data_IF_369542539159
#
_entry.id   IF_369542539159
#
_cell.length_a   1.000
_cell.length_b   1.000
_cell.length_c   1.000
_cell.angle_alpha   90.00
_cell.angle_beta   90.00
_cell.angle_gamma   90.00
#
_symmetry.space_group_name_H-M   'P 1'
#
loop_
_entity.id
_entity.type
_entity.pdbx_description
1 polymer ?
#
# COMPACT_ATOMS: atom_id res chain seq x y z
N UNK A 1 -4.04 -5.52 29.14
CA UNK A 1 -5.05 -4.64 28.59
C UNK A 1 -5.91 -5.13 28.51
N UNK A 2 -7.14 -4.70 29.34
CA UNK A 2 -8.80 -5.07 29.39
C UNK A 2 -9.00 -4.51 27.73
N UNK A 3 -9.83 -5.79 26.97
CA UNK A 3 -10.39 -5.56 25.70
C UNK A 3 -11.31 -4.35 25.56
N UNK A 4 -12.40 -3.98 24.81
CA UNK A 4 -13.34 -3.47 25.21
C UNK A 4 -14.48 -3.88 25.09
N UNK A 5 -14.85 -5.30 24.69
CA UNK A 5 -15.54 -6.01 25.58
C UNK A 5 -16.14 -6.51 26.81
N UNK A 6 -15.08 -6.38 28.02
CA UNK A 6 -14.56 -6.65 29.29
C UNK A 6 -14.98 -5.17 29.60
N UNK A 7 -14.65 -4.04 29.31
CA UNK A 7 -14.75 -2.81 29.70
C UNK A 7 -16.55 -2.59 29.71
N UNK A 8 -17.22 -2.86 28.71
CA UNK A 8 -18.75 -2.82 28.39
C UNK A 8 -19.17 -3.69 29.53
N UNK A 9 -18.48 -5.13 29.27
CA UNK A 9 -19.53 -5.98 30.45
C UNK A 9 -19.59 -5.33 32.01
N UNK A 10 -18.03 -4.73 32.26
CA UNK A 10 -18.13 -4.06 34.17
C UNK A 10 -18.55 -2.59 34.34
N UNK A 11 -18.74 -2.25 33.09
CA UNK A 11 -19.39 -0.64 33.56
C UNK A 11 -20.93 -0.58 33.10
N UNK A 12 -21.38 -1.46 32.60
CA UNK A 12 -22.80 -1.27 31.84
C UNK A 12 -22.73 -0.26 30.57
N UNK A 13 -21.91 0.25 30.01
CA UNK A 13 -21.50 1.15 29.35
C UNK A 13 -22.00 0.84 27.86
N UNK A 14 -22.26 1.68 26.98
CA UNK A 14 -22.07 1.43 25.41
C UNK A 14 -20.91 1.68 25.15
N UNK A 15 -20.51 0.80 23.76
CA UNK A 15 -19.24 1.58 23.04
C UNK A 15 -18.93 2.82 22.84
N UNK A 16 -20.13 3.32 21.92
CA UNK A 16 -20.09 5.21 22.54
C UNK A 16 -19.64 5.57 23.51
N UNK A 17 -20.35 5.10 24.70
CA UNK A 17 -20.38 6.14 25.67
C UNK A 17 -18.86 5.91 26.31
N UNK A 18 -18.31 4.59 25.93
CA UNK A 18 -17.02 4.43 26.50
C UNK A 18 -16.47 5.53 25.55
N UNK A 19 -16.32 4.86 24.43
CA UNK A 19 -15.46 5.94 23.41
C UNK A 19 -15.59 7.50 24.05
N UNK A 20 -16.67 8.06 24.01
CA UNK A 20 -16.90 9.37 24.44
C UNK A 20 -16.99 10.11 25.94
N UNK A 21 -16.37 9.21 26.65
CA UNK A 21 -15.67 9.66 28.23
C UNK A 21 -14.30 9.03 28.13
N UNK A 22 -13.45 8.17 27.36
CA UNK A 22 -12.55 8.25 27.21
C UNK A 22 -11.62 9.41 26.08
N UNK A 23 -12.59 10.13 25.48
CA UNK A 23 -12.61 11.39 24.36
C UNK A 23 -12.49 12.57 25.91
N UNK A 24 -13.37 12.75 26.31
CA UNK A 24 -13.29 13.43 27.74
C UNK A 24 -12.45 13.64 28.73
N UNK A 25 -11.49 12.68 28.83
CA UNK A 25 -10.64 11.82 30.08
C UNK A 25 -8.84 12.32 29.18
N UNK A 26 -8.86 12.28 28.02
CA UNK A 26 -7.91 12.95 27.42
C UNK A 26 -7.75 14.37 27.40
N UNK A 27 -8.76 14.93 27.10
CA UNK A 27 -9.13 16.55 26.86
C UNK A 27 -8.56 17.17 28.41
N UNK A 28 -8.80 15.85 29.78
CA UNK A 28 -8.68 16.39 31.20
C UNK A 28 -6.87 16.04 31.45
N UNK A 29 -6.73 15.56 30.88
CA UNK A 29 -5.20 14.76 30.96
C UNK A 29 -3.96 15.89 30.21
N UNK A 30 -3.94 17.07 29.92
CA UNK A 30 -3.17 17.77 29.47
C UNK A 30 -2.60 17.58 28.68
N UNK A 31 -2.34 16.50 27.26
CA UNK A 31 -2.15 16.61 26.32
C UNK A 31 -2.22 17.54 25.32
N UNK A 32 -1.19 18.12 25.13
CA UNK A 32 -1.43 19.52 24.20
C UNK A 32 -1.99 19.30 22.46
N UNK A 33 -3.46 18.39 23.45
CA UNK A 33 -4.14 18.10 22.00
C UNK A 33 -4.24 19.72 21.22
N UNK A 34 -4.42 19.49 20.06
CA UNK A 34 -4.76 21.08 18.94
C UNK A 34 -6.12 21.81 20.12
N UNK A 35 -6.15 22.55 21.14
CA UNK A 35 -6.95 22.95 21.18
C UNK A 35 -7.68 23.58 19.24
N UNK A 36 -8.82 22.63 19.31
CA UNK A 36 -9.66 23.47 18.24
C UNK A 36 -10.14 24.75 18.99
N UNK A 37 -9.24 25.99 18.76
CA UNK A 37 -9.82 26.91 19.29
C UNK A 37 -10.80 27.28 18.25
N UNK A 38 -12.39 27.43 18.82
CA UNK A 38 -13.29 27.87 17.94
C UNK A 38 -13.47 29.23 17.76
N UNK A 39 -12.49 28.77 16.52
CA UNK A 39 -12.66 30.01 15.77
C UNK A 39 -14.45 30.13 15.38
N UNK A 40 -14.67 31.60 15.23
CA UNK A 40 -15.86 32.04 14.48
C UNK A 40 -16.20 30.95 13.26
N UNK A 41 -16.69 30.14 13.11
CA UNK A 41 -16.92 29.41 12.03
C UNK A 41 -16.49 27.66 11.56
N UNK A 42 -17.30 27.01 10.74
CA UNK A 42 -16.63 25.45 10.50
C UNK A 42 -15.63 25.68 9.92
N UNK A 43 -14.60 24.72 11.10
CA UNK A 43 -13.15 24.77 10.30
C UNK A 43 -12.98 24.01 9.19
N UNK A 44 -12.58 24.49 7.90
CA UNK A 44 -12.24 23.85 6.78
C UNK A 44 -11.23 22.99 7.02
N UNK A 45 -11.58 21.61 6.58
CA UNK A 45 -10.23 20.22 6.33
C UNK A 45 -10.23 20.21 4.61
N UNK A 46 -9.48 20.36 4.20
CA UNK A 46 -8.74 19.96 2.76
C UNK A 46 -8.17 18.67 2.87
N UNK A 47 -8.47 17.58 1.86
CA UNK A 47 -7.45 16.25 1.79
C UNK A 47 -7.22 16.38 0.69
N UNK A 48 -6.06 15.99 0.59
CA UNK A 48 -5.71 15.82 -1.11
C UNK A 48 -5.02 14.04 -1.11
N UNK A 49 -6.02 13.20 -1.88
CA UNK A 49 -6.17 11.83 -2.23
C UNK A 49 -7.35 11.27 -1.52
N UNK A 50 -8.10 10.45 -1.58
CA UNK A 50 -9.09 9.64 -1.48
C UNK A 50 -8.92 8.18 -1.55
N UNK A 51 -7.42 7.66 -1.39
CA UNK A 51 -7.52 6.45 -0.44
C UNK A 51 -7.57 6.09 0.52
N UNK A 52 -7.38 4.63 0.78
CA UNK A 52 -7.77 4.17 2.09
C UNK A 52 -7.22 5.45 3.34
N UNK A 53 -6.35 6.20 3.43
CA UNK A 53 -6.04 7.03 4.32
C UNK A 53 -6.73 8.62 4.25
N UNK A 54 -6.83 8.87 3.03
CA UNK A 54 -7.81 9.97 3.04
C UNK A 54 -9.32 9.88 3.52
N UNK A 55 -9.62 8.53 2.66
CA UNK A 55 -11.21 8.58 2.60
C UNK A 55 -11.66 8.48 4.44
N UNK A 56 -10.89 7.18 4.82
CA UNK A 56 -10.72 6.91 6.31
C UNK A 56 -11.16 8.38 7.04
N UNK A 57 -9.72 9.13 7.09
CA UNK A 57 -9.87 10.75 7.93
C UNK A 57 -10.72 11.44 7.23
N UNK A 58 -11.71 11.47 6.48
CA UNK A 58 -12.63 12.52 6.07
C UNK A 58 -13.69 11.76 6.79
N UNK A 59 -14.26 10.76 6.91
CA UNK A 59 -15.28 9.49 7.24
C UNK A 59 -15.19 10.03 8.93
N UNK A 60 -14.08 9.87 9.27
CA UNK A 60 -13.62 9.80 10.81
C UNK A 60 -14.19 11.58 11.67
N UNK A 61 -13.33 12.32 10.59
CA UNK A 61 -13.89 13.58 11.12
C UNK A 61 -15.09 13.85 10.95
N UNK A 62 -16.15 13.69 9.68
CA UNK A 62 -17.87 13.64 9.65
C UNK A 62 -18.21 13.11 10.96
N UNK A 63 -17.98 11.94 11.58
CA UNK A 63 -18.13 11.13 12.71
C UNK A 63 -17.97 11.90 14.08
N UNK A 64 -16.97 12.25 14.13
CA UNK A 64 -16.44 13.22 15.35
C UNK A 64 -17.19 14.04 15.95
N UNK A 65 -16.99 14.96 14.76
CA UNK A 65 -17.81 16.49 14.44
C UNK A 65 -18.48 16.69 13.35
N UNK A 66 -20.13 16.41 12.71
CA UNK A 66 -20.57 16.92 11.52
C UNK A 66 -20.27 18.27 11.03
N UNK A 67 -19.98 19.45 11.75
CA UNK A 67 -20.22 20.75 11.71
C UNK A 67 -18.37 20.98 10.66
N UNK A 68 -17.70 20.32 11.21
CA UNK A 68 -16.23 20.26 10.30
C UNK A 68 -16.78 20.38 8.60
N UNK A 69 -16.21 21.51 7.92
CA UNK A 69 -16.21 21.72 6.56
C UNK A 69 -15.05 20.73 5.94
N UNK A 70 -15.66 19.78 5.83
CA UNK A 70 -14.50 18.15 4.97
C UNK A 70 -14.65 18.55 3.33
N UNK A 71 -13.64 18.74 2.91
CA UNK A 71 -13.74 18.62 1.00
C UNK A 71 -12.57 17.72 0.94
N UNK A 72 -12.85 16.92 -0.08
CA UNK A 72 -11.58 16.19 -0.42
C UNK A 72 -10.89 16.61 -2.02
N UNK A 73 -10.00 16.51 -2.56
CA UNK A 73 -9.69 16.59 -3.84
C UNK A 73 -9.10 15.40 -4.38
N UNK A 74 -9.51 14.67 -5.02
CA UNK A 74 -9.29 13.45 -6.03
C UNK A 74 -9.41 13.65 -7.16
N UNK A 75 -8.38 12.82 -8.15
CA UNK A 75 -8.08 12.82 -9.71
C UNK A 75 -8.99 12.03 -9.84
N UNK A 76 -9.42 10.54 -9.62
CA UNK A 76 -10.15 9.55 -9.73
C UNK A 76 -11.71 9.62 -9.70
N UNK A 77 -11.99 9.05 -10.25
CA UNK A 77 -13.94 8.84 -10.28
C UNK A 77 -13.96 7.92 -9.11
N UNK A 78 -13.37 6.99 -9.01
CA UNK A 78 -13.16 5.36 -8.12
C UNK A 78 -12.13 5.54 -7.52
N UNK A 79 -12.08 4.82 -6.43
CA UNK A 79 -10.82 4.04 -5.82
C UNK A 79 -11.20 2.72 -5.82
N UNK A 80 -9.71 1.79 -6.37
CA UNK A 80 -9.37 0.56 -7.09
C UNK A 80 -8.24 0.51 -5.60
N UNK A 81 -9.36 -0.78 -5.00
CA UNK A 81 -8.38 -1.16 -3.60
C UNK A 81 -7.19 -1.68 -4.01
N UNK A 82 -6.17 -1.77 -4.25
CA UNK A 82 -4.93 -1.99 -3.98
C UNK A 82 -4.36 -3.74 -3.69
N UNK A 83 -5.00 -3.55 -2.32
CA UNK A 83 -4.86 -4.73 -1.26
C UNK A 83 -5.72 -5.78 -1.62
N UNK A 84 -6.23 -5.79 -2.53
CA UNK A 84 -7.17 -7.15 -3.20
C UNK A 84 -6.46 -7.16 -4.25
N UNK A 85 -5.63 -7.05 -4.73
CA UNK A 85 -4.77 -6.93 -6.10
C UNK A 85 -4.87 -8.49 -6.37
N UNK A 86 -3.63 -8.79 -5.62
CA UNK A 86 -3.34 -10.50 -5.53
C UNK A 86 -4.51 -11.59 -5.24
N UNK A 87 -5.68 -11.19 -4.65
CA UNK A 87 -6.73 -11.80 -4.46
C UNK A 87 -7.35 -12.15 -6.05
N UNK A 88 -7.34 -10.76 -7.19
CA UNK A 88 -7.88 -10.47 -8.24
C UNK A 88 -7.33 -11.08 -9.24
N UNK A 89 -5.64 -11.39 -9.08
CA UNK A 89 -5.20 -12.37 -9.69
C UNK A 89 -5.23 -13.63 -9.69
N UNK A 90 -5.76 -14.06 -8.55
CA UNK A 90 -6.26 -15.81 -8.52
C UNK A 90 -7.86 -16.03 -8.83
N UNK A 91 -8.12 -15.05 -9.17
CA UNK A 91 -9.77 -15.00 -9.83
C UNK A 91 -10.71 -14.95 -8.50
N UNK A 92 -10.29 -14.67 -7.07
CA UNK A 92 -11.21 -14.93 -5.73
C UNK A 92 -12.26 -13.56 -5.66
N UNK A 93 -11.17 -12.42 -6.29
CA UNK A 93 -12.37 -11.42 -6.57
C UNK A 93 -12.67 -10.40 -7.67
N UNK A 94 -13.42 -9.99 -8.35
CA UNK A 94 -13.62 -9.13 -9.39
C UNK A 94 -12.86 -7.72 -9.94
N UNK A 95 -12.49 -6.79 -10.47
CA UNK A 95 -12.27 -5.86 -10.66
C UNK A 95 -13.57 -4.92 -10.20
N UNK A 96 -14.68 -5.32 -10.01
CA UNK A 96 -15.96 -4.16 -10.00
C UNK A 96 -15.66 -4.50 -8.28
N UNK A 97 -15.25 -5.65 -7.79
CA UNK A 97 -15.40 -5.97 -6.33
C UNK A 97 -14.42 -5.21 -5.77
N UNK A 98 -12.87 -4.87 -6.31
CA UNK A 98 -11.55 -3.72 -6.04
C UNK A 98 -12.61 -2.12 -6.03
N UNK A 99 -13.36 -1.65 -6.67
CA UNK A 99 -14.06 -0.79 -7.40
C UNK A 99 -14.84 0.20 -6.37
N UNK A 100 -14.60 0.84 -6.04
CA UNK A 100 -15.55 1.52 -4.81
C UNK A 100 -15.57 2.53 -4.88
N UNK A 101 -16.91 3.33 -4.73
CA UNK A 101 -17.05 4.99 -5.03
C UNK A 101 -17.26 5.54 -4.15
N UNK A 102 -17.08 6.88 -4.60
CA UNK A 102 -16.94 7.91 -3.10
C UNK A 102 -18.45 8.14 -2.20
N UNK A 103 -19.45 7.73 -2.75
CA UNK A 103 -21.13 7.99 -3.01
C UNK A 103 -21.18 7.53 -1.02
N UNK A 104 -20.68 6.69 -0.11
CA UNK A 104 -20.79 6.80 0.93
C UNK A 104 -20.06 8.05 1.87
N UNK A 105 -19.09 8.47 1.02
CA UNK A 105 -18.81 9.45 1.47
C UNK A 105 -19.08 10.96 1.55
N UNK A 106 -19.82 11.18 0.03
CA UNK A 106 -20.57 11.80 -0.27
C UNK A 106 -21.82 12.08 0.65
N UNK A 107 -22.78 10.73 0.87
CA UNK A 107 -23.65 10.91 1.94
C UNK A 107 -23.75 11.19 3.26
N UNK A 108 -22.05 11.54 3.38
CA UNK A 108 -22.41 11.74 5.21
C UNK A 108 -21.34 12.73 5.05
N UNK A 109 -22.06 13.90 4.39
CA UNK A 109 -21.95 15.04 4.01
C UNK A 109 -19.95 15.64 3.59
N UNK A 110 -19.77 14.94 3.13
CA UNK A 110 -17.99 15.12 2.38
C UNK A 110 -18.30 15.71 1.45
N UNK A 111 -17.95 16.56 0.83
CA UNK A 111 -17.52 17.27 -0.60
C UNK A 111 -16.04 16.56 -1.44
N UNK A 112 -16.48 15.60 -1.90
CA UNK A 112 -15.69 15.22 -2.75
C UNK A 112 -15.48 15.77 -4.43
N UNK A 113 -14.58 16.40 -4.62
CA UNK A 113 -14.27 17.02 -5.93
C UNK A 113 -13.32 16.36 -6.49
N UNK A 114 -13.23 16.06 -7.97
CA UNK A 114 -12.86 15.63 -9.01
C UNK A 114 -11.58 16.19 -9.46
N UNK A 115 -10.37 17.13 -8.63
CA UNK A 115 -9.83 17.78 -9.16
C UNK A 115 -8.24 17.07 -8.63
N UNK A 116 -7.32 17.29 -9.71
CA UNK A 116 -5.72 16.69 -9.41
C UNK A 116 -5.49 18.31 -8.96
N UNK A 117 -5.03 17.54 -7.61
CA UNK A 117 -3.51 18.52 -6.61
C UNK A 117 -2.32 19.06 -7.26
N UNK A 118 -1.81 19.81 -7.29
CA UNK A 118 -0.29 20.49 -8.69
C UNK A 118 0.36 21.35 -7.85
N UNK A 119 0.01 21.70 -6.44
CA UNK A 119 1.00 22.79 -5.83
C UNK A 119 0.33 23.18 -4.31
N UNK A 120 1.44 23.64 -3.42
CA UNK A 120 1.00 24.04 -2.19
C UNK A 120 1.45 25.46 -1.81
N UNK A 121 0.87 26.61 -1.75
CA UNK A 121 1.19 27.80 -1.23
C UNK A 121 0.98 27.82 0.44
N UNK A 122 1.87 27.30 1.17
CA UNK A 122 1.40 26.71 2.90
C UNK A 122 0.88 28.63 3.47
N UNK A 123 1.38 29.66 3.01
CA UNK A 123 1.29 30.27 3.73
C UNK A 123 0.40 31.52 3.36
N UNK A 124 -0.28 30.90 2.17
CA UNK A 124 -2.11 31.46 2.04
C UNK A 124 -2.84 30.42 2.49
N UNK A 125 -2.08 29.16 3.22
CA UNK A 125 -2.94 28.14 3.32
C UNK A 125 -3.90 27.87 1.74
N UNK A 126 -3.20 27.66 0.45
CA UNK A 126 -3.94 27.28 -0.65
C UNK A 126 -3.80 25.60 -1.24
N UNK A 127 -4.27 25.19 -1.70
CA UNK A 127 -3.79 24.01 -2.72
C UNK A 127 -4.64 24.46 -4.17
N UNK A 128 -3.39 24.49 -5.19
CA UNK A 128 -3.46 24.55 -6.30
C UNK A 128 -3.97 23.52 -7.08
N UNK A 129 -4.75 23.49 -8.02
CA UNK A 129 -5.29 21.97 -8.83
C UNK A 129 -4.64 22.45 -10.43
N UNK A 130 -5.11 21.23 -10.98
CA UNK A 130 -4.59 21.21 -12.86
C UNK A 130 -5.65 22.23 -13.50
N UNK A 131 -6.62 22.39 -12.73
CA UNK A 131 -7.72 22.90 -13.02
C UNK A 131 -7.83 24.44 -13.42
N UNK A 132 -6.63 24.72 -12.59
CA UNK A 132 -6.77 26.13 -12.34
C UNK A 132 -7.20 26.82 -10.91
N UNK A 133 -8.16 25.90 -10.44
CA UNK A 133 -8.93 26.42 -9.07
C UNK A 133 -8.05 26.32 -8.04
N UNK A 134 -7.91 26.97 -7.38
CA UNK A 134 -7.66 27.32 -5.42
C UNK A 134 -8.55 26.60 -4.44
N UNK A 135 -7.90 25.97 -3.53
CA UNK A 135 -9.04 25.37 -2.25
C UNK A 135 -8.25 26.07 -1.13
N UNK A 136 -8.57 26.89 -0.34
CA UNK A 136 -8.21 27.32 0.75
C UNK A 136 -8.42 26.37 2.25
N UNK A 137 -7.88 26.30 2.99
CA UNK A 137 -7.69 25.45 4.52
C UNK A 137 -7.40 25.90 5.30
N UNK A 138 -8.01 25.41 6.82
CA UNK A 138 -7.48 25.77 7.89
C UNK A 138 -6.17 24.56 8.44
N UNK A 139 -6.70 23.26 7.92
CA UNK A 139 -5.99 22.13 8.32
C UNK A 139 -6.09 21.25 6.60
N UNK A 140 -4.64 21.04 6.47
CA UNK A 140 -4.52 20.15 5.16
C UNK A 140 -4.27 18.71 5.44
N UNK A 141 -4.68 17.62 4.99
CA UNK A 141 -4.74 16.31 5.10
C UNK A 141 -4.04 16.24 3.52
N UNK A 142 -2.77 15.55 3.36
CA UNK A 142 -1.78 14.39 2.54
C UNK A 142 -2.14 13.39 2.30
N UNK A 143 -2.72 12.51 1.25
CA UNK A 143 -3.00 11.56 1.07
C UNK A 143 -2.52 10.86 0.11
N UNK A 144 -1.30 11.14 -0.85
CA UNK A 144 -1.04 10.47 -2.30
C UNK A 144 -0.84 8.94 -2.64
N UNK A 145 -0.39 8.21 -1.68
CA UNK A 145 0.08 6.87 -1.62
C UNK A 145 1.61 6.95 -2.55
N UNK A 146 1.82 6.29 -3.11
CA UNK A 146 2.93 5.85 -3.57
C UNK A 146 3.17 6.50 -4.83
N UNK A 147 4.09 6.83 -5.36
CA UNK A 147 5.05 7.05 -6.60
C UNK A 147 5.83 5.77 -6.91
N UNK A 148 5.71 5.36 -8.52
CA UNK A 148 6.43 3.90 -8.89
C UNK A 148 7.41 4.32 -9.43
N UNK A 149 8.78 3.84 -9.68
CA UNK A 149 10.18 4.65 -9.77
C UNK A 149 10.61 3.66 -11.29
N UNK A 150 9.79 3.56 -12.45
CA UNK A 150 9.64 2.76 -13.31
C UNK A 150 11.02 2.91 -14.08
N UNK A 151 11.48 3.70 -14.19
CA UNK A 151 13.28 4.16 -14.94
C UNK A 151 14.53 3.64 -13.79
N UNK A 152 14.02 3.10 -12.98
CA UNK A 152 15.40 2.08 -11.98
C UNK A 152 15.66 1.11 -12.32
N UNK A 153 14.91 0.34 -13.23
CA UNK A 153 15.28 -0.40 -14.09
C UNK A 153 15.54 -0.49 -15.38
N UNK A 154 17.03 -0.85 -15.66
CA UNK A 154 17.09 -0.96 -17.18
C UNK A 154 15.77 -1.50 -18.43
N UNK A 155 15.92 -0.93 -19.49
CA UNK A 155 14.66 -1.36 -20.06
C UNK A 155 12.69 -1.39 -19.65
N UNK A 156 12.88 -0.79 -18.40
CA UNK A 156 11.31 -0.54 -17.67
C UNK A 156 11.02 0.67 -17.93
N UNK A 157 10.17 0.71 -18.49
CA UNK A 157 9.15 2.34 -18.17
C UNK A 157 7.49 1.82 -17.82
N UNK A 158 6.71 3.08 -17.86
CA UNK A 158 5.00 3.12 -17.86
C UNK A 158 4.52 2.38 -18.63
N UNK A 159 4.88 2.82 -19.82
CA UNK A 159 4.37 2.39 -21.01
C UNK A 159 4.79 0.69 -21.03
N UNK A 160 5.64 0.49 -20.69
CA UNK A 160 5.94 -1.16 -20.89
C UNK A 160 5.22 -1.79 -20.15
N UNK A 161 5.10 -1.48 -18.52
CA UNK A 161 4.40 -1.85 -17.38
C UNK A 161 2.83 -1.98 -17.68
N UNK A 162 2.40 -0.37 -18.39
CA UNK A 162 1.51 -0.61 -18.81
C UNK A 162 0.58 -1.60 -20.10
N UNK A 163 1.62 -2.33 -20.74
CA UNK A 163 1.31 -3.01 -22.18
C UNK A 163 1.82 -4.53 -22.25
N UNK A 164 3.39 -4.96 -21.20
CA UNK A 164 4.21 -5.90 -21.15
C UNK A 164 4.34 -6.84 -20.01
N UNK A 165 5.14 -5.78 -19.19
CA UNK A 165 5.30 -6.58 -17.57
C UNK A 165 4.73 -5.51 -16.54
N UNK A 166 3.18 -5.85 -16.29
CA UNK A 166 2.88 -4.97 -15.54
C UNK A 166 3.77 -5.11 -14.18
N UNK A 167 3.57 -4.02 -13.18
CA UNK A 167 3.45 -3.80 -12.03
C UNK A 167 2.18 -4.43 -11.10
N UNK A 168 1.20 -4.19 -11.21
CA UNK A 168 -0.13 -3.88 -10.61
C UNK A 168 0.09 -3.89 -9.11
N UNK A 169 1.09 -2.92 -8.86
CA UNK A 169 0.98 -2.58 -7.88
C UNK A 169 0.10 -0.93 -6.87
N UNK A 170 0.10 -0.52 -8.03
CA UNK A 170 -0.93 0.47 -8.15
C UNK A 170 -2.34 -0.30 -8.78
N UNK A 171 -3.51 -0.75 -7.78
CA UNK A 171 -4.66 -1.45 -8.40
C UNK A 171 -5.16 -0.53 -9.75
N UNK A 172 -5.65 -1.63 -10.32
CA UNK A 172 -6.10 -0.92 -11.85
C UNK A 172 -5.81 -1.81 -13.07
N UNK A 173 -5.63 -1.30 -14.41
CA UNK A 173 -5.29 -1.88 -15.92
C UNK A 173 -4.03 -2.84 -15.66
N UNK A 174 -2.83 -2.33 -14.85
CA UNK A 174 -2.24 -3.13 -14.87
C UNK A 174 -2.16 -4.54 -14.07
N UNK A 175 -3.00 -4.66 -12.99
CA UNK A 175 -3.78 -5.74 -12.12
C UNK A 175 -4.42 -6.55 -13.52
N UNK A 176 -5.25 -6.06 -13.97
CA UNK A 176 -6.17 -6.20 -15.43
C UNK A 176 -5.28 -7.11 -16.13
N UNK A 177 -4.07 -6.73 -16.49
CA UNK A 177 -3.35 -7.27 -17.38
C UNK A 177 -2.50 -8.29 -16.56
N UNK A 178 -1.58 -8.29 -15.90
CA UNK A 178 -1.33 -9.75 -15.30
C UNK A 178 -2.18 -10.58 -14.74
N UNK A 179 -3.30 -10.39 -14.51
CA UNK A 179 -4.01 -11.25 -14.54
C UNK A 179 -4.36 -12.20 -16.10
N UNK A 180 -4.83 -10.98 -16.97
CA UNK A 180 -4.78 -11.86 -18.20
C UNK A 180 -3.77 -12.57 -18.67
N UNK A 181 -2.78 -12.34 -18.69
CA UNK A 181 -1.16 -12.78 -18.70
C UNK A 181 -1.22 -14.23 -18.24
N UNK A 182 -1.41 -14.67 -16.92
CA UNK A 182 -1.27 -15.46 -16.13
C UNK A 182 -2.80 -16.61 -16.20
N UNK A 183 -3.28 -16.52 -16.61
CA UNK A 183 -4.61 -16.93 -17.74
C UNK A 183 -4.05 -17.65 -19.11
N UNK A 184 -3.14 -16.57 -19.96
CA UNK A 184 -3.30 -16.71 -21.03
C UNK A 184 -1.91 -17.73 -21.45
N UNK A 185 -0.52 -17.49 -20.54
CA UNK A 185 0.47 -18.66 -20.20
C UNK A 185 0.48 -20.05 -20.13
N UNK A 186 1.35 -20.78 -20.70
CA UNK A 186 1.64 -22.39 -20.89
C UNK A 186 1.36 -23.24 -19.47
N UNK A 187 0.76 -24.07 -19.56
CA UNK A 187 1.13 -25.27 -18.55
C UNK A 187 1.78 -25.35 -17.64
N UNK A 188 3.42 -25.13 -18.36
CA UNK A 188 4.56 -25.19 -18.26
C UNK A 188 5.31 -23.77 -17.89
N UNK A 189 4.52 -22.90 -17.79
CA UNK A 189 4.91 -21.72 -17.91
C UNK A 189 5.48 -21.22 -16.79
N UNK A 190 6.58 -20.33 -17.13
CA UNK A 190 7.51 -19.45 -15.69
C UNK A 190 6.76 -18.16 -15.17
N UNK A 191 6.73 -17.73 -13.56
CA UNK A 191 5.93 -16.47 -13.18
C UNK A 191 7.53 -15.99 -12.69
N UNK A 192 7.80 -14.36 -13.25
CA UNK A 192 9.07 -13.98 -12.35
C UNK A 192 7.99 -12.59 -11.34
N UNK A 193 8.14 -12.57 -10.14
CA UNK A 193 7.69 -11.70 -9.51
C UNK A 193 9.36 -10.75 -9.11
N UNK A 194 9.55 -10.37 -9.59
CA UNK A 194 10.38 -8.79 -9.51
C UNK A 194 10.09 -8.26 -7.85
N UNK A 195 10.67 -8.14 -6.67
CA UNK A 195 10.38 -7.96 -5.53
C UNK A 195 11.04 -6.29 -5.39
N UNK A 196 10.47 -5.19 -4.82
CA UNK A 196 11.09 -3.99 -5.30
C UNK A 196 12.43 -3.98 -3.86
N UNK A 197 13.66 -3.12 -3.71
CA UNK A 197 14.07 -2.72 -2.66
C UNK A 197 13.08 -1.93 -1.49
N UNK A 198 14.01 -2.04 0.02
CA UNK A 198 13.29 -1.31 0.76
C UNK A 198 13.66 0.47 0.81
N UNK A 199 12.86 1.04 0.81
CA UNK A 199 11.85 1.00 1.53
C UNK A 199 10.51 0.92 0.38
N UNK A 200 9.00 -0.29 0.56
CA UNK A 200 7.97 0.07 -0.56
C UNK A 200 6.59 -0.23 0.35
N UNK A 201 6.11 0.11 0.01
CA UNK A 201 4.25 -0.30 0.37
C UNK A 201 4.08 -2.17 0.90
N UNK A 202 3.49 -2.08 1.14
CA UNK A 202 3.10 -3.69 1.35
C UNK A 202 4.29 -4.35 1.87
N UNK A 203 5.38 -5.10 2.75
CA UNK A 203 5.64 -5.12 2.74
C UNK A 203 6.24 -6.73 2.75
N UNK A 204 4.88 -7.65 2.78
CA UNK A 204 4.83 -9.11 3.07
C UNK A 204 4.31 -9.12 1.57
N UNK A 205 3.95 -8.02 0.93
CA UNK A 205 3.19 -8.31 -0.52
C UNK A 205 3.51 -9.01 -1.67
N UNK A 206 4.69 -8.90 -2.36
CA UNK A 206 5.48 -9.78 -3.44
C UNK A 206 5.63 -10.78 -3.01
N UNK A 207 5.87 -11.26 -1.60
CA UNK A 207 5.85 -12.66 -1.26
C UNK A 207 4.60 -13.09 -1.19
N UNK A 208 3.33 -12.40 -0.46
CA UNK A 208 1.85 -12.90 -0.41
C UNK A 208 1.21 -13.64 -1.82
N UNK A 209 1.85 -11.96 -3.21
CA UNK A 209 1.50 -12.21 -4.22
C UNK A 209 2.02 -14.23 -4.86
N UNK A 210 3.43 -13.73 -4.63
CA UNK A 210 3.71 -15.20 -5.11
C UNK A 210 3.24 -16.39 -4.69
N UNK A 211 3.18 -16.29 -3.11
CA UNK A 211 2.35 -17.62 -2.67
C UNK A 211 1.06 -18.23 -3.34
N UNK A 212 0.10 -16.95 -3.04
CA UNK A 212 -1.06 -16.75 -4.07
C UNK A 212 -1.04 -17.47 -5.61
N UNK A 213 -0.75 -17.12 -6.40
CA UNK A 213 -0.22 -17.20 -7.69
C UNK A 213 0.66 -18.79 -7.76
N UNK A 214 1.76 -19.11 -6.77
CA UNK A 214 1.68 -20.55 -6.68
C UNK A 214 0.48 -21.45 -6.44
N UNK A 215 -0.21 -21.12 -5.61
CA UNK A 215 -1.61 -22.08 -5.27
C UNK A 215 -2.38 -21.97 -6.22
N UNK A 216 -2.62 -20.92 -7.09
CA UNK A 216 -3.25 -20.89 -8.33
C UNK A 216 -3.24 -21.97 -9.15
N UNK A 217 -1.55 -21.96 -9.37
CA UNK A 217 -0.98 -22.46 -10.32
C UNK A 217 -0.73 -23.40 -10.09
N UNK A 218 -0.76 -24.69 -9.02
CA UNK A 218 -1.32 -25.98 -8.23
C UNK A 218 -2.55 -26.20 -9.04
N UNK A 219 -3.46 -25.48 -9.21
CA UNK A 219 -4.75 -25.92 -9.40
C UNK A 219 -5.27 -26.31 -10.89
N UNK A 220 -4.49 -24.96 -11.74
CA UNK A 220 -5.08 -24.52 -13.07
C UNK A 220 -3.70 -25.20 -14.08
N UNK A 221 -2.38 -24.63 -13.38
CA UNK A 221 -1.42 -24.89 -14.54
C UNK A 221 -0.16 -25.72 -13.60
N UNK A 222 -0.33 -26.88 -13.67
CA UNK A 222 0.62 -27.76 -12.59
C UNK A 222 1.79 -28.07 -12.89
N UNK A 223 2.51 -27.37 -13.84
CA UNK A 223 3.44 -27.40 -14.41
C UNK A 223 4.42 -26.55 -14.32
N UNK A 224 3.70 -25.37 -14.16
CA UNK A 224 4.64 -24.05 -13.78
C UNK A 224 5.29 -23.64 -12.78
N UNK A 225 6.13 -22.52 -12.78
CA UNK A 225 6.72 -22.22 -12.29
C UNK A 225 6.87 -20.79 -11.65
N UNK A 226 7.03 -20.58 -10.13
CA UNK A 226 6.98 -19.38 -9.79
C UNK A 226 8.40 -19.02 -8.86
N UNK A 227 8.76 -17.93 -9.38
CA UNK A 227 10.27 -17.32 -9.02
C UNK A 227 10.19 -15.80 -8.27
N UNK A 228 10.31 -16.04 -7.59
CA UNK A 228 10.72 -14.42 -6.43
C UNK A 228 12.45 -14.11 -6.68
N UNK A 229 12.25 -12.92 -7.52
CA UNK A 229 13.94 -12.38 -7.50
C UNK A 229 13.84 -10.91 -6.65
N UNK A 230 14.12 -11.74 -5.50
CA UNK A 230 14.35 -10.11 -4.50
C UNK A 230 16.12 -9.38 -4.11
N UNK A 231 16.22 -7.95 -4.35
CA UNK A 231 17.43 -7.64 -3.51
C UNK A 231 17.29 -7.65 -2.13
N UNK A 232 16.58 -8.40 -1.73
CA UNK A 232 16.74 -8.03 0.03
C UNK A 232 17.24 -9.81 0.40
N UNK A 233 17.48 -10.17 1.48
CA UNK A 233 17.98 -11.50 2.44
C UNK A 233 16.92 -12.10 3.33
N UNK A 234 15.54 -10.92 3.57
CA UNK A 234 14.80 -11.12 3.94
C UNK A 234 13.29 -10.32 4.04
N UNK A 235 12.39 -10.64 4.87
CA UNK A 235 11.28 -9.71 4.83
C UNK A 235 10.32 -9.65 6.33
N UNK A 236 9.77 -8.59 6.08
CA UNK A 236 8.42 -8.61 7.33
C UNK A 236 7.35 -10.21 6.59
N UNK A 237 7.32 -10.91 8.63
CA UNK A 237 6.86 -11.99 8.69
C UNK A 237 7.43 -13.43 7.76
N UNK A 238 8.64 -13.31 7.16
CA UNK A 238 9.16 -14.26 6.42
C UNK A 238 9.43 -15.55 7.08
N UNK A 239 9.60 -15.75 8.58
CA UNK A 239 9.92 -17.31 9.44
C UNK A 239 8.71 -17.58 9.11
N UNK A 240 7.33 -17.22 9.37
CA UNK A 240 5.77 -17.44 8.84
C UNK A 240 5.40 -17.70 7.73
N UNK A 241 5.79 -17.54 6.59
CA UNK A 241 5.82 -17.22 5.50
C UNK A 241 6.56 -18.97 4.93
N UNK A 242 7.94 -19.02 5.24
CA UNK A 242 8.73 -19.94 4.58
C UNK A 242 8.54 -21.23 5.47
N UNK A 243 7.43 -21.09 7.10
CA UNK A 243 6.72 -22.37 7.19
C UNK A 243 5.58 -22.75 6.55
N UNK A 244 4.82 -22.12 6.33
CA UNK A 244 3.39 -22.01 5.24
C UNK A 244 4.00 -22.78 4.37
N UNK A 245 4.94 -21.98 3.30
CA UNK A 245 5.40 -22.30 1.81
C UNK A 245 6.25 -23.54 2.07
N UNK A 246 6.93 -23.99 2.93
CA UNK A 246 7.18 -25.42 3.64
C UNK A 246 5.73 -26.74 3.49
N UNK A 247 5.24 -26.53 4.15
CA UNK A 247 4.29 -27.02 4.85
C UNK A 247 2.97 -26.93 3.07
N UNK A 248 3.23 -25.92 2.49
CA UNK A 248 1.53 -26.21 1.53
C UNK A 248 2.48 -26.39 0.17
N UNK A 249 3.57 -26.25 -0.06
CA UNK A 249 4.23 -26.20 -1.40
C UNK A 249 5.75 -26.96 -1.09
N UNK A 250 5.98 -27.60 -0.34
CA UNK A 250 7.75 -28.43 -0.04
C UNK A 250 8.17 -27.74 0.01
N UNK A 251 8.10 -26.25 -0.05
CA UNK A 251 9.66 -25.31 -0.24
C UNK A 251 10.56 -26.00 1.10
N UNK A 252 12.03 -25.76 0.14
CA UNK A 252 12.95 -25.69 1.07
C UNK A 252 13.30 -24.23 1.73
N UNK A 253 13.21 -24.23 3.03
CA UNK A 253 13.90 -22.85 3.25
C UNK A 253 15.23 -22.59 3.16
N UNK A 254 15.89 -21.36 2.71
CA UNK A 254 17.28 -21.07 2.98
C UNK A 254 18.01 -20.89 3.98
N UNK A 255 19.41 -21.50 4.88
CA UNK A 255 20.06 -21.17 5.57
C UNK A 255 19.96 -19.14 5.85
N UNK A 256 19.70 -18.93 6.76
CA UNK A 256 20.08 -19.42 7.87
C UNK A 256 18.41 -20.25 8.63
N UNK A 257 17.27 -19.53 7.87
CA UNK A 257 16.26 -20.09 8.27
C UNK A 257 15.82 -21.49 8.46
N UNK A 258 16.59 -22.70 7.58
CA UNK A 258 16.10 -24.04 8.50
C UNK A 258 16.34 -24.15 9.20
N UNK A 259 17.54 -24.16 9.67
CA UNK A 259 18.06 -24.41 10.95
C UNK A 259 17.44 -23.71 12.02
N UNK A 260 17.12 -22.59 11.72
CA UNK A 260 15.90 -21.45 12.93
C UNK A 260 15.06 -22.27 13.21
N UNK A 261 13.99 -22.80 12.12
CA UNK A 261 13.22 -23.25 11.49
C UNK A 261 13.47 -24.68 11.86
N UNK A 262 13.85 -25.03 12.49
CA UNK A 262 13.90 -27.07 11.58
C UNK A 262 12.89 -27.74 12.24
N UNK A 263 12.11 -27.39 13.60
CA UNK A 263 11.36 -27.85 14.58
C UNK A 263 9.73 -27.55 14.27
N UNK A 264 9.70 -26.34 13.09
CA UNK A 264 8.35 -26.00 12.23
C UNK A 264 8.51 -26.99 10.87
N UNK A 265 9.10 -27.21 10.34
CA UNK A 265 9.49 -27.60 9.09
C UNK A 265 8.88 -29.16 8.78
N UNK A 266 8.56 -29.52 7.24
CA UNK A 266 8.30 -30.59 7.14
C UNK A 266 9.45 -31.13 5.98
N UNK A 267 9.88 -32.04 5.43
CA UNK A 267 10.80 -32.56 4.68
C UNK A 267 10.09 -31.79 3.26
N UNK A 268 11.23 -30.88 2.82
CA UNK A 268 11.07 -30.37 1.43
C UNK A 268 10.85 -31.09 0.01
N UNK A 269 9.57 -31.10 -0.62
CA UNK A 269 9.33 -31.61 -1.70
C UNK A 269 10.49 -31.25 -2.93
N UNK A 270 11.03 -32.19 -3.68
CA UNK A 270 11.85 -32.11 -4.68
C UNK A 270 11.33 -31.36 -6.20
N UNK A 271 10.15 -31.74 -6.08
CA UNK A 271 8.97 -30.77 -7.49
C UNK A 271 8.58 -29.76 -6.77
N UNK A 272 9.23 -28.83 -5.71
CA UNK A 272 8.31 -27.45 -5.37
C UNK A 272 8.68 -26.30 -6.34
N UNK A 273 7.80 -25.80 -6.68
CA UNK A 273 7.81 -25.02 -7.68
C UNK A 273 7.75 -23.37 -7.72
N UNK A 274 7.75 -23.18 -6.33
CA UNK A 274 8.19 -21.54 -5.82
C UNK A 274 9.75 -21.81 -5.55
N UNK A 275 9.73 -20.86 -5.83
CA UNK A 275 11.73 -20.52 -5.61
C UNK A 275 11.91 -19.06 -4.80
N UNK A 276 12.56 -18.71 -4.58
CA UNK A 276 13.40 -17.47 -4.19
C UNK A 276 14.62 -16.90 -3.77
N UNK A 277 14.93 -16.47 -4.71
CA UNK A 277 16.65 -15.86 -5.13
C UNK A 277 16.72 -14.68 -4.43
N UNK A 278 17.20 -14.58 -3.10
CA UNK A 278 17.81 -13.72 -2.49
C UNK A 278 18.96 -12.52 -3.09
N UNK A 279 18.76 -11.45 -2.16
CA UNK A 279 20.19 -10.32 -2.90
C UNK A 279 21.39 -10.81 -2.83
N UNK A 280 21.71 -11.68 -1.46
CA UNK A 280 22.74 -12.65 -1.47
C UNK A 280 22.95 -13.72 -2.51
N UNK A 281 22.30 -14.09 -3.12
CA UNK A 281 22.03 -15.03 -3.85
C UNK A 281 22.03 -14.68 -5.66
N UNK A 282 22.09 -13.21 -5.45
CA UNK A 282 22.16 -12.64 -6.77
C UNK A 282 20.70 -12.23 -7.35
N UNK A 283 19.74 -12.42 -6.69
CA UNK A 283 18.32 -11.64 -6.83
C UNK A 283 17.73 -10.78 -7.45
N UNK A 284 18.91 -9.38 -7.07
CA UNK A 284 18.53 -8.10 -7.25
C UNK A 284 18.17 -7.99 -8.81
N UNK A 285 16.90 -7.51 -9.10
CA UNK A 285 16.56 -6.87 -10.92
C UNK A 285 17.62 -5.81 -10.88
N UNK A 286 17.97 -5.94 -11.96
CA UNK A 286 19.23 -4.65 -12.74
C UNK A 286 18.29 -4.42 -14.14
N UNK A 287 17.58 -5.14 -14.83
CA UNK A 287 17.18 -5.07 -16.44
C UNK A 287 16.51 -5.84 -16.41
N UNK A 288 15.04 -5.72 -17.53
CA UNK A 288 14.20 -6.44 -18.20
C UNK A 288 14.11 -6.33 -19.81
N UNK A 289 14.03 -7.29 -19.93
CA UNK A 289 13.32 -7.41 -21.70
C UNK A 289 12.42 -7.23 -22.04
N UNK A 290 11.24 -6.56 -22.51
CA UNK A 290 10.07 -7.06 -22.72
C UNK A 290 9.33 -7.55 -24.29
N UNK A 291 10.59 -7.50 -24.72
CA UNK A 291 10.58 -8.27 -26.17
C UNK A 291 10.63 -9.56 -26.36
N UNK A 292 12.10 -10.00 -25.23
CA UNK A 292 12.55 -11.59 -25.27
C UNK A 292 11.68 -11.73 -23.72
N UNK A 293 11.16 -10.99 -23.20
CA UNK A 293 10.13 -11.54 -22.24
C UNK A 293 11.36 -11.97 -21.11
N UNK A 294 12.69 -11.33 -20.27
CA UNK A 294 13.67 -11.43 -19.65
C UNK A 294 13.71 -10.37 -18.33
N UNK A 295 14.05 -11.11 -16.78
CA UNK A 295 14.53 -10.32 -16.45
C UNK A 295 16.12 -10.70 -15.73
N UNK A 296 17.08 -9.50 -15.80
CA UNK A 296 18.36 -9.61 -15.36
C UNK A 296 18.48 -9.41 -14.16
N UNK A 297 18.97 -10.28 -13.38
CA UNK A 297 19.82 -9.87 -11.95
C UNK A 297 21.49 -9.54 -12.13
N UNK A 298 21.45 -8.92 -10.56
CA UNK A 298 22.64 -8.42 -10.50
C UNK A 298 23.74 -10.13 -10.35
N UNK A 299 23.20 -11.05 -10.07
CA UNK A 299 24.52 -11.89 -9.72
C UNK A 299 23.75 -13.49 -10.64
N UNK A 300 22.41 -13.83 -10.21
CA UNK A 300 21.85 -15.07 -10.55
C UNK A 300 21.15 -15.03 -12.42
N UNK A 301 22.38 -14.56 -13.33
CA UNK A 301 22.54 -14.19 -14.56
C UNK A 301 20.75 -13.90 -14.93
N UNK A 302 20.30 -14.44 -16.30
CA UNK A 302 18.93 -13.67 -17.14
C UNK A 302 17.93 -15.12 -16.82
N UNK A 303 16.83 -14.20 -16.38
CA UNK A 303 15.57 -15.39 -16.26
C UNK A 303 14.68 -15.18 -17.36
N UNK A 304 14.37 -16.47 -18.27
CA UNK A 304 13.49 -16.07 -18.99
C UNK A 304 11.68 -16.39 -19.13
N UNK A 305 11.13 -15.72 -18.97
CA UNK A 305 9.20 -16.04 -18.69
C UNK A 305 8.58 -15.71 -19.34
N UNK A 306 6.94 -16.75 -19.19
CA UNK A 306 5.95 -16.80 -19.71
C UNK A 306 5.28 -15.04 -19.35
N UNK A 307 5.48 -14.82 -17.81
CA UNK A 307 4.57 -13.76 -17.21
C UNK A 307 6.05 -13.45 -15.83
N UNK A 308 5.98 -12.09 -16.31
CA UNK A 308 6.71 -11.43 -15.41
C UNK A 308 6.20 -9.95 -14.74
N UNK A 309 6.25 -10.16 -13.65
CA UNK A 309 5.18 -9.02 -12.28
C UNK A 309 6.46 -8.35 -11.95
N UNK A 310 6.97 -6.76 -12.46
CA UNK A 310 7.53 -6.19 -12.32
C UNK A 310 7.21 -5.17 -11.25
N UNK A 311 7.50 -5.03 -9.92
CA UNK A 311 7.25 -4.59 -8.81
C UNK A 311 8.19 -3.36 -8.31
N UNK A 312 8.18 -2.19 -9.35
CA UNK A 312 9.61 -1.32 -8.63
C UNK A 312 9.83 -0.34 -7.51
N UNK A 313 10.69 0.22 -7.21
CA UNK A 313 10.99 1.02 -6.16
C UNK A 313 10.21 2.22 -6.42
N UNK A 314 10.07 2.82 -5.04
CA UNK A 314 9.08 3.44 -5.03
C UNK A 314 8.88 4.37 -3.85
N UNK A 315 8.29 5.26 -4.03
CA UNK A 315 8.86 6.93 -3.42
C UNK A 315 7.34 7.66 -2.44
N UNK A 316 7.19 8.62 -2.15
CA UNK A 316 5.98 9.08 -1.91
C UNK A 316 5.41 9.56 -2.73
N UNK A 317 3.92 10.01 -2.61
CA UNK A 317 3.34 10.52 -4.19
C UNK A 317 3.57 11.33 -4.94
N UNK A 318 3.69 11.71 -6.18
CA UNK A 318 4.13 13.00 -6.87
C UNK A 318 3.90 14.17 -6.18
N UNK A 319 2.33 14.46 -5.70
CA UNK A 319 2.13 15.77 -5.42
C UNK A 319 2.81 15.74 -3.55
N UNK A 320 2.71 14.91 -3.32
CA UNK A 320 3.68 15.51 -1.78
C UNK A 320 5.11 16.02 -2.46
N UNK A 321 5.96 15.17 -3.04
CA UNK A 321 7.08 16.10 -3.55
C UNK A 321 6.58 17.45 -4.35
N UNK A 322 5.69 18.13 -4.78
CA UNK A 322 5.43 19.34 -5.40
C UNK A 322 4.82 20.06 -4.22
N UNK A 323 4.30 19.38 -3.71
CA UNK A 323 3.97 20.45 -2.14
C UNK A 323 5.66 20.67 -1.56
N UNK A 324 6.66 19.76 -1.68
CA UNK A 324 7.71 20.10 -0.46
C UNK A 324 7.65 19.50 0.82
N UNK A 325 6.43 18.46 1.33
CA UNK A 325 6.28 17.85 1.73
C UNK A 325 7.89 16.07 2.17
N UNK A 326 8.47 16.38 0.82
CA UNK A 326 9.69 15.23 1.29
C UNK A 326 10.79 15.67 1.83
N UNK A 327 11.58 14.67 2.22
CA UNK A 327 12.88 14.71 2.33
C UNK A 327 13.51 13.88 1.28
N UNK A 328 15.38 13.44 1.46
CA UNK A 328 15.84 13.12 0.78
C UNK A 328 15.99 11.98 0.42
N UNK A 329 14.92 10.91 1.02
CA UNK A 329 14.49 9.92 1.21
C UNK A 329 13.55 9.64 -0.10
N UNK A 330 12.80 10.66 -0.10
CA UNK A 330 11.49 11.08 -1.22
C UNK A 330 10.38 10.34 -0.29
N UNK A 331 9.90 10.30 0.94
CA UNK A 331 8.93 9.94 1.75
C UNK A 331 8.86 11.47 2.59
N UNK A 332 7.64 11.19 3.15
CA UNK A 332 7.43 12.73 4.00
C UNK A 332 7.63 12.18 5.24
N UNK A 333 8.72 13.32 6.29
CA UNK A 333 8.80 13.11 7.70
C UNK A 333 7.60 13.67 8.16
N UNK A 334 7.65 13.25 9.57
CA UNK A 334 5.72 13.60 10.07
C UNK A 334 6.40 13.53 11.24
N UNK A 335 5.79 13.88 13.09
CA UNK A 335 5.55 13.96 14.06
C UNK A 335 4.90 12.37 13.93
N UNK A 336 5.34 11.45 14.45
CA UNK A 336 4.23 10.45 15.02
C UNK A 336 3.54 9.88 15.72
N UNK A 337 3.38 11.28 16.58
CA UNK A 337 2.53 11.14 17.90
C UNK A 337 1.12 11.95 17.28
N UNK A 338 1.25 13.29 15.97
CA UNK A 338 -0.20 13.63 15.23
C UNK A 338 0.13 13.82 14.06
N UNK A 339 0.91 12.51 13.03
CA UNK A 339 1.22 12.68 12.25
C UNK A 339 1.12 14.24 11.13
N UNK A 340 1.44 15.43 12.14
CA UNK A 340 1.94 16.74 10.92
C UNK A 340 3.29 16.81 10.58
N UNK A 341 3.14 17.27 9.54
CA UNK A 341 4.57 17.30 8.57
C UNK A 341 5.42 18.31 9.40
N UNK A 342 6.36 17.79 9.35
CA UNK A 342 7.67 18.83 9.96
C UNK A 342 8.38 19.76 9.54
N UNK A 343 7.49 19.97 7.90
CA UNK A 343 8.43 20.78 7.36
C UNK A 343 6.87 21.89 7.03
N UNK A 344 5.60 21.97 6.95
CA UNK A 344 4.52 22.86 7.05
C UNK A 344 3.61 22.59 8.46
N UNK A 345 3.12 23.56 9.03
CA UNK A 345 2.24 23.61 10.01
C UNK A 345 0.86 23.35 9.39
N UNK A 346 0.10 22.95 10.25
CA UNK A 346 -1.33 22.26 10.03
C UNK A 346 -1.21 21.93 8.56
N UNK A 347 -0.58 20.81 8.32
CA UNK A 347 -0.38 19.86 6.97
C UNK A 347 0.20 18.62 7.84
N UNK A 348 -0.72 18.02 7.60
CA UNK A 348 -0.71 16.08 8.32
C UNK A 348 -0.57 15.04 6.94
N UNK A 349 0.03 14.37 6.55
CA UNK A 349 0.43 13.43 5.87
C UNK A 349 0.16 12.00 6.05
N UNK A 350 -1.03 11.41 5.80
CA UNK A 350 -1.45 10.06 6.12
C UNK A 350 -0.95 8.87 5.23
N UNK A 351 -0.92 7.33 5.32
CA UNK A 351 -0.71 6.57 4.28
C UNK A 351 0.45 6.27 4.40
N UNK A 352 0.77 5.81 2.94
CA UNK A 352 1.99 5.17 2.20
C UNK A 352 2.78 6.14 1.94
N UNK A 353 2.57 7.69 1.76
CA UNK A 353 3.60 8.22 2.10
C UNK A 353 4.39 9.05 3.14
N UNK A 354 4.17 8.75 4.00
CA UNK A 354 4.77 9.42 5.43
C UNK A 354 5.43 8.22 5.89
N UNK A 355 6.74 8.93 6.37
CA UNK A 355 7.80 7.93 7.75
C UNK A 355 6.55 7.89 8.75
N UNK A 356 5.81 6.97 8.82
CA UNK A 356 5.16 7.13 10.39
C UNK A 356 6.10 5.92 11.38
N UNK A 357 6.96 5.28 10.62
CA UNK A 357 7.88 3.77 11.43
C UNK A 357 6.60 2.86 11.64
N UNK A 358 5.85 2.78 11.35
CA UNK A 358 4.92 1.27 11.31
C UNK A 358 4.71 0.58 9.91
N UNK A 359 4.05 -0.08 9.26
CA UNK A 359 3.39 -0.74 8.23
C UNK A 359 2.26 0.31 7.94
N UNK A 360 1.80 0.29 6.64
CA UNK A 360 0.92 1.08 5.81
C UNK A 360 0.06 1.47 5.97
N UNK A 361 -1.20 2.45 5.70
CA UNK A 361 -2.17 2.76 5.92
C UNK A 361 -3.21 2.17 6.52
N UNK A 362 -3.34 0.86 5.89
CA UNK A 362 -4.34 -0.17 5.92
C UNK A 362 -4.59 -0.69 7.28
N UNK A 363 -3.04 -0.61 8.48
CA UNK A 363 -2.82 -1.17 9.60
C UNK A 363 -3.27 0.30 10.25
N UNK A 364 -3.36 1.20 10.12
CA UNK A 364 -3.93 2.31 10.76
C UNK A 364 -5.75 2.74 10.41
N UNK A 365 -6.11 1.92 9.50
CA UNK A 365 -7.38 1.99 9.39
C UNK A 365 -7.80 0.98 10.67
N UNK A 366 -8.92 1.68 11.54
CA UNK A 366 -9.53 1.11 12.14
C UNK A 366 -10.46 -0.35 11.84
N UNK A 367 -10.49 -1.42 12.15
CA UNK A 367 -10.99 -2.75 11.65
C UNK A 367 -12.47 -2.52 11.34
N UNK A 368 -13.14 -2.33 10.55
CA UNK A 368 -14.46 -2.42 10.28
C UNK A 368 -14.94 -3.58 10.83
#
# INVERSE_FOLDING_TARGET
>A
MMNMEEMMARTGLTRREILARTAALAAVAGVPGAAFAAAKGKARVLIVGAGVGGATCAKYLKLFNPEIDVTVLEQNPNYVRPYGSSEHLTGAVSMADLTVSYDTLKGRGVKVLQEKAVGLDPVKKEVACASGKRYSYDFLVVSPGVELLYDKYEGYSEEIANTKLPSGWIAGPQTALLRKQLLAMPDDGTVVVCAPPNPYRCPPGPYERSALITEWTAKHKPRAKVIIVDPKNDFVTDETALIGWNHLYGFNPPEPYRDKLDKYLVEPKKDCRLSWIRGKDGGATVAVDAKNMTVTTKGAGTIKADVINVIPPMRGGVIAREMGLTDKSGFCPINRMNFESTVHKDVYVLGDSSIAGMASAIELSPRT
#
